data_IF_052386820982
#
_entry.id   IF_052386820982
#
_cell.length_a   1.000
_cell.length_b   1.000
_cell.length_c   1.000
_cell.angle_alpha   90.00
_cell.angle_beta   90.00
_cell.angle_gamma   90.00
#
_symmetry.space_group_name_H-M   'P 1'
#
loop_
_entity.id
_entity.type
_entity.pdbx_description
1 polymer ?
#
# COMPACT_ATOMS: atom_id res chain seq x y z
N UNK A 1 6.53 -9.60 56.63
CA UNK A 1 4.70 -9.02 56.38
C UNK A 1 4.38 -10.17 55.74
N UNK A 2 3.00 -10.46 55.66
CA UNK A 2 2.28 -12.06 55.34
C UNK A 2 1.29 -11.77 53.71
N UNK A 3 2.57 -12.36 53.12
CA UNK A 3 1.89 -12.31 51.76
C UNK A 3 0.89 -14.10 51.79
N UNK A 4 -0.32 -13.89 51.70
CA UNK A 4 -0.90 -15.37 51.80
C UNK A 4 -0.94 -16.69 50.57
N UNK A 5 -1.12 -17.41 51.35
CA UNK A 5 -0.89 -18.51 49.98
C UNK A 5 -2.01 -18.57 49.17
N UNK A 6 -1.98 -20.01 48.19
CA UNK A 6 -3.39 -20.61 47.83
C UNK A 6 -3.62 -19.23 46.10
N UNK A 7 -3.77 -19.51 44.73
CA UNK A 7 -5.12 -21.17 44.88
C UNK A 7 -4.74 -21.77 43.46
N UNK A 8 -4.70 -23.41 43.87
CA UNK A 8 -5.10 -24.62 42.93
C UNK A 8 -5.07 -24.62 41.70
N UNK A 9 -3.13 -25.19 41.87
CA UNK A 9 -2.38 -26.15 40.73
C UNK A 9 -4.24 -26.63 40.48
N UNK A 10 -4.34 -27.37 39.24
CA UNK A 10 -4.46 -29.17 38.80
C UNK A 10 -4.35 -29.57 37.57
N UNK A 11 -3.76 -30.31 36.99
CA UNK A 11 -2.19 -30.62 35.41
C UNK A 11 -3.46 -31.31 34.75
N UNK A 12 -2.51 -31.46 33.54
CA UNK A 12 -2.74 -32.46 32.51
C UNK A 12 -1.45 -32.74 31.82
N UNK A 13 -0.89 -33.55 31.94
CA UNK A 13 0.28 -34.53 31.74
C UNK A 13 0.01 -34.49 30.34
N UNK A 14 1.14 -34.08 29.07
CA UNK A 14 2.14 -34.35 28.81
C UNK A 14 2.36 -34.90 27.11
N UNK A 15 3.78 -35.12 26.73
CA UNK A 15 4.16 -36.14 25.86
C UNK A 15 5.07 -35.13 24.97
N UNK A 16 6.15 -34.75 24.78
CA UNK A 16 7.20 -35.62 24.35
C UNK A 16 7.47 -35.87 22.98
N UNK A 17 8.31 -35.39 22.26
CA UNK A 17 9.99 -36.00 22.30
C UNK A 17 10.90 -34.47 21.55
N UNK A 18 11.74 -34.26 21.38
CA UNK A 18 13.19 -35.47 21.52
C UNK A 18 14.35 -34.32 21.98
N UNK A 19 14.86 -33.35 20.92
CA UNK A 19 16.14 -33.14 21.26
C UNK A 19 16.52 -31.63 21.08
N UNK A 20 17.15 -31.05 22.04
CA UNK A 20 18.57 -31.25 22.45
C UNK A 20 19.90 -30.56 22.09
N UNK A 21 20.49 -29.22 22.17
CA UNK A 21 21.02 -28.60 21.56
C UNK A 21 21.98 -27.29 22.57
N UNK A 22 23.07 -27.37 23.31
CA UNK A 22 23.16 -26.11 24.16
C UNK A 22 23.81 -25.58 23.84
N UNK A 23 24.29 -24.32 24.08
CA UNK A 23 24.71 -22.86 24.54
C UNK A 23 25.53 -22.02 23.85
N UNK A 24 25.21 -20.65 23.33
CA UNK A 24 26.70 -20.09 23.39
C UNK A 24 26.48 -18.22 23.60
N UNK A 25 27.27 -17.66 24.51
CA UNK A 25 27.54 -16.30 24.53
C UNK A 25 26.35 -15.29 24.77
N UNK A 26 26.51 -14.98 26.14
CA UNK A 26 26.49 -13.48 26.22
C UNK A 26 27.20 -12.64 25.64
N UNK A 27 26.18 -11.22 24.85
CA UNK A 27 26.91 -9.80 25.29
C UNK A 27 26.41 -9.34 25.91
N UNK A 28 26.58 -7.87 27.15
CA UNK A 28 26.15 -7.09 28.08
C UNK A 28 25.55 -6.37 27.13
N UNK A 29 24.51 -5.13 27.36
CA UNK A 29 23.99 -4.23 28.13
C UNK A 29 23.81 -3.20 26.37
N UNK A 30 22.78 -3.18 26.26
CA UNK A 30 22.26 -2.50 25.28
C UNK A 30 20.94 -1.84 26.37
N UNK A 31 21.82 -0.30 26.94
CA UNK A 31 21.03 0.53 27.43
C UNK A 31 19.77 1.42 27.23
N UNK A 32 18.59 0.89 28.37
CA UNK A 32 17.42 1.23 28.13
C UNK A 32 17.33 2.48 27.37
N UNK A 33 16.74 2.51 26.79
CA UNK A 33 15.71 3.58 26.24
C UNK A 33 13.88 2.77 25.79
N UNK A 34 13.29 3.48 26.83
CA UNK A 34 11.75 2.65 26.90
C UNK A 34 10.99 3.36 26.02
N UNK A 35 10.09 3.01 24.60
CA UNK A 35 9.30 2.93 24.27
C UNK A 35 8.66 1.91 23.84
N UNK A 36 7.44 1.62 24.82
CA UNK A 36 6.53 0.80 24.70
C UNK A 36 5.80 1.07 23.68
N UNK A 37 5.56 1.10 22.65
CA UNK A 37 4.25 0.76 21.40
C UNK A 37 4.15 -0.57 20.78
N UNK A 38 2.91 -0.93 21.27
CA UNK A 38 2.34 -2.18 20.78
C UNK A 38 2.70 -2.67 19.36
N UNK A 39 3.00 -3.70 18.90
CA UNK A 39 2.80 -4.52 17.55
C UNK A 39 2.30 -4.05 16.34
N UNK A 40 3.23 -4.60 15.71
CA UNK A 40 3.44 -4.85 14.50
C UNK A 40 4.59 -4.29 13.10
N UNK A 41 5.00 -5.09 12.51
CA UNK A 41 5.54 -4.78 11.34
C UNK A 41 4.23 -4.85 10.23
N UNK A 42 4.05 -3.45 10.09
CA UNK A 42 3.07 -3.68 8.88
C UNK A 42 3.74 -3.02 7.71
N UNK A 43 4.21 -4.12 6.63
CA UNK A 43 4.89 -4.15 5.28
C UNK A 43 4.42 -3.57 4.09
N UNK A 44 4.01 -1.96 4.94
CA UNK A 44 3.04 -1.27 3.74
C UNK A 44 3.67 -0.76 2.49
N UNK A 45 3.97 -1.22 1.28
CA UNK A 45 4.70 -1.16 0.18
C UNK A 45 4.15 -1.60 -0.73
N UNK A 46 2.59 -1.72 -1.10
CA UNK A 46 1.80 -2.32 -1.78
C UNK A 46 0.69 -0.95 -2.55
N UNK A 47 -0.16 -0.49 -1.86
CA UNK A 47 -1.00 -0.24 -1.96
C UNK A 47 -1.63 1.11 -2.66
N UNK A 48 -0.17 1.93 -3.16
CA UNK A 48 -0.09 3.26 -3.71
C UNK A 48 -0.43 3.08 -5.32
N UNK A 49 -0.09 1.82 -5.95
CA UNK A 49 -0.06 1.57 -7.10
C UNK A 49 -1.52 1.40 -7.65
N UNK A 50 -2.47 0.87 -6.51
CA UNK A 50 -3.55 0.50 -6.88
C UNK A 50 -4.56 1.59 -7.18
N UNK A 51 -4.47 2.40 -6.88
CA UNK A 51 -5.40 4.20 -6.64
C UNK A 51 -5.54 4.30 -8.24
N UNK A 52 -3.67 4.63 -8.44
CA UNK A 52 -3.48 5.45 -9.59
C UNK A 52 -4.16 4.09 -10.53
N UNK A 53 -3.96 2.60 -10.83
CA UNK A 53 -4.14 2.16 -12.12
C UNK A 53 -5.54 1.89 -12.33
N UNK A 54 -6.60 2.48 -11.01
CA UNK A 54 -8.06 2.10 -11.37
C UNK A 54 -8.45 3.49 -11.54
N UNK A 55 -7.52 4.95 -11.52
CA UNK A 55 -8.00 6.04 -12.12
C UNK A 55 -7.88 5.92 -13.64
N UNK A 56 -6.70 5.06 -13.87
CA UNK A 56 -6.00 4.73 -15.35
C UNK A 56 -7.03 4.12 -16.58
N UNK A 57 -7.73 3.11 -15.96
CA UNK A 57 -8.67 2.27 -16.15
C UNK A 57 -9.76 2.80 -16.24
N UNK A 58 -10.40 3.78 -15.67
CA UNK A 58 -11.25 4.59 -15.77
C UNK A 58 -11.28 5.43 -16.97
N UNK A 59 -9.80 5.67 -17.22
CA UNK A 59 -9.85 6.73 -18.19
C UNK A 59 -9.94 6.08 -19.64
N UNK A 60 -9.20 4.62 -19.85
CA UNK A 60 -9.18 4.33 -20.77
C UNK A 60 -11.04 3.96 -21.15
N UNK A 61 -11.65 3.13 -20.20
CA UNK A 61 -13.48 2.96 -20.68
C UNK A 61 -13.65 3.99 -20.72
N UNK A 62 -13.30 5.34 -20.10
CA UNK A 62 -14.37 6.71 -20.90
C UNK A 62 -13.66 6.76 -22.63
N UNK A 63 -12.41 6.91 -22.58
CA UNK A 63 -11.63 7.38 -23.93
C UNK A 63 -12.19 6.19 -25.01
N UNK A 64 -12.60 4.59 -24.52
CA UNK A 64 -12.84 3.60 -25.63
C UNK A 64 -14.63 3.84 -26.04
N UNK A 65 -15.33 4.72 -24.91
CA UNK A 65 -16.90 4.95 -25.17
C UNK A 65 -16.74 6.40 -26.04
N UNK A 66 -16.24 7.33 -26.07
CA UNK A 66 -16.59 8.58 -26.16
C UNK A 66 -15.13 9.34 -27.46
N UNK A 67 -14.30 8.44 -27.47
CA UNK A 67 -13.44 8.46 -28.37
C UNK A 67 -12.05 9.09 -28.04
N UNK A 68 -12.76 9.69 -27.04
CA UNK A 68 -11.66 11.02 -26.49
C UNK A 68 -12.04 11.38 -25.42
N UNK A 69 -10.62 12.30 -24.36
CA UNK A 69 -10.92 12.90 -23.16
C UNK A 69 -9.86 14.02 -23.35
N UNK A 70 -10.70 14.97 -21.92
CA UNK A 70 -9.38 15.99 -22.05
C UNK A 70 -9.26 15.77 -20.02
N UNK A 71 -8.05 16.47 -20.06
CA UNK A 71 -7.84 17.08 -18.71
C UNK A 71 -9.07 17.30 -17.96
N UNK A 72 -10.06 18.28 -18.19
CA UNK A 72 -11.24 18.49 -17.46
C UNK A 72 -12.22 17.24 -17.23
N UNK A 73 -12.30 16.93 -18.39
CA UNK A 73 -13.59 15.45 -18.53
C UNK A 73 -12.74 14.29 -17.23
N UNK A 74 -11.19 13.80 -17.20
CA UNK A 74 -10.29 13.58 -16.30
C UNK A 74 -10.96 13.64 -15.14
N UNK A 75 -10.71 14.79 -14.89
CA UNK A 75 -11.01 15.47 -13.42
C UNK A 75 -12.55 15.39 -12.80
N UNK A 76 -13.27 15.73 -13.90
CA UNK A 76 -15.06 15.22 -13.78
C UNK A 76 -15.31 13.85 -13.30
N UNK A 77 -14.23 13.07 -14.29
CA UNK A 77 -14.48 11.27 -14.21
C UNK A 77 -13.81 10.76 -12.78
N UNK A 78 -13.06 11.32 -11.76
CA UNK A 78 -11.91 10.56 -10.86
C UNK A 78 -12.11 12.03 -9.61
N UNK A 79 -12.53 12.77 -10.15
CA UNK A 79 -12.44 13.71 -8.24
C UNK A 79 -10.81 14.79 -8.48
N UNK A 80 -9.96 13.98 -9.05
CA UNK A 80 -8.64 14.49 -9.21
C UNK A 80 -7.97 15.93 -8.99
N UNK A 81 -6.89 16.41 -8.69
CA UNK A 81 -6.15 17.69 -8.99
C UNK A 81 -5.58 17.87 -10.63
N UNK A 82 -5.74 18.82 -11.13
CA UNK A 82 -5.25 19.00 -12.51
C UNK A 82 -3.80 18.60 -13.05
N UNK A 83 -3.15 18.92 -11.85
CA UNK A 83 -1.47 18.22 -12.18
C UNK A 83 -1.59 16.47 -11.73
N UNK A 84 -2.72 15.83 -11.11
CA UNK A 84 -2.70 14.63 -11.37
C UNK A 84 -3.16 14.20 -12.59
N UNK A 85 -4.48 14.72 -13.02
CA UNK A 85 -4.64 14.33 -14.37
C UNK A 85 -4.06 14.44 -15.44
N UNK A 86 -3.41 15.43 -15.10
CA UNK A 86 -1.68 15.48 -16.56
C UNK A 86 -0.89 14.69 -15.86
N UNK A 87 -0.76 13.92 -15.31
CA UNK A 87 0.43 12.89 -15.13
C UNK A 87 -0.25 11.62 -15.51
N UNK A 88 -1.55 11.76 -15.43
CA UNK A 88 -1.68 9.82 -15.30
C UNK A 88 -2.54 10.10 -16.42
N UNK A 89 -2.73 11.17 -17.49
CA UNK A 89 -2.81 10.97 -18.60
C UNK A 89 -1.47 11.09 -19.75
N UNK A 90 -0.51 11.64 -19.70
CA UNK A 90 0.87 11.54 -19.87
C UNK A 90 1.44 10.69 -19.70
N UNK A 91 1.26 9.50 -18.50
CA UNK A 91 2.01 8.10 -18.54
C UNK A 91 1.12 7.46 -19.48
N UNK A 92 -0.12 7.31 -19.73
CA UNK A 92 -0.53 6.70 -20.85
C UNK A 92 -0.57 6.85 -22.56
N UNK A 93 0.19 8.25 -22.09
CA UNK A 93 0.82 8.46 -23.82
C UNK A 93 1.90 7.76 -23.90
N UNK A 94 2.79 8.09 -22.32
CA UNK A 94 4.30 7.64 -22.39
C UNK A 94 4.08 5.91 -22.76
N UNK A 95 2.89 5.59 -22.31
CA UNK A 95 2.53 3.76 -22.78
C UNK A 95 2.36 3.69 -23.69
N UNK A 96 1.72 4.70 -25.08
CA UNK A 96 1.29 4.08 -25.68
C UNK A 96 -0.23 3.88 -26.07
N UNK A 97 -0.91 4.28 -25.04
CA UNK A 97 -2.06 3.66 -25.14
C UNK A 97 -3.04 4.86 -25.36
N UNK A 98 -2.63 6.32 -25.38
CA UNK A 98 -3.51 7.62 -25.86
C UNK A 98 -2.81 8.26 -26.89
N UNK A 99 -2.82 8.92 -27.78
CA UNK A 99 -2.04 9.78 -28.49
C UNK A 99 -2.78 11.45 -28.39
N UNK A 100 -2.16 12.02 -27.77
CA UNK A 100 -2.36 13.55 -27.49
C UNK A 100 -2.33 14.54 -28.55
N UNK A 101 -3.95 15.32 -28.92
CA UNK A 101 -3.76 15.88 -30.02
C UNK A 101 -4.13 16.92 -29.56
N UNK A 102 -3.79 18.61 -30.34
CA UNK A 102 -4.23 19.99 -30.27
C UNK A 102 -3.07 20.13 -29.50
N UNK A 103 -3.43 21.41 -29.10
CA UNK A 103 -2.23 22.74 -28.44
C UNK A 103 -2.86 23.80 -27.21
N UNK A 104 -2.49 23.84 -26.54
CA UNK A 104 -2.87 24.86 -25.12
C UNK A 104 -3.99 24.09 -24.68
N UNK A 105 -5.16 25.02 -24.69
CA UNK A 105 -6.85 25.01 -24.27
C UNK A 105 -7.51 23.84 -25.03
N UNK A 106 -6.83 23.37 -26.01
CA UNK A 106 -7.73 22.20 -27.01
C UNK A 106 -7.20 21.17 -26.84
N UNK A 107 -6.47 20.90 -25.64
CA UNK A 107 -5.43 19.45 -26.01
C UNK A 107 -6.27 18.55 -25.26
N UNK A 108 -6.64 17.12 -26.09
CA UNK A 108 -7.62 16.20 -26.25
C UNK A 108 -6.11 14.85 -26.14
N UNK A 109 -7.05 13.82 -25.51
CA UNK A 109 -6.39 13.10 -25.60
C UNK A 109 -7.28 11.72 -26.29
N UNK A 110 -6.80 10.66 -27.37
CA UNK A 110 -7.48 9.82 -27.64
C UNK A 110 -7.04 8.48 -28.39
N UNK A 111 -7.50 7.40 -28.54
CA UNK A 111 -6.98 5.98 -28.12
C UNK A 111 -6.21 6.15 -29.57
N UNK A 112 -4.86 5.49 -29.07
CA UNK A 112 -3.64 5.32 -30.70
C UNK A 112 -4.01 3.96 -31.13
#
# INVERSE_FOLDING_TARGET
>A
MTFPKARELMPVTAHSEDNNGIPVLTQPEQKELSWTVDETPVATQQEETSSQKERLLKVMEYVSVNGSITNSQHRTLTGVSDRTATRDLEALVERGRLRSFGKRRSRRYELS
#
